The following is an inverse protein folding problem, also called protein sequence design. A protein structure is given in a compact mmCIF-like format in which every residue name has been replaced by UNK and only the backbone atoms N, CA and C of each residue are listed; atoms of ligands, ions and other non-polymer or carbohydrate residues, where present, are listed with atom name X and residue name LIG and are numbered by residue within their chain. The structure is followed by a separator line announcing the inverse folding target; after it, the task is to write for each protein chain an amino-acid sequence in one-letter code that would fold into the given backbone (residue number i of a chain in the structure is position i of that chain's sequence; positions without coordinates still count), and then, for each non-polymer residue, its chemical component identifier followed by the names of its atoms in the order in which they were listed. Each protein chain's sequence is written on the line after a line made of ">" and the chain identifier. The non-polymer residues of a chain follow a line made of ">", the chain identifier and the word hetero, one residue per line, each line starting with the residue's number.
data_IF_343130351798
#
_entry.id   IF_343130351798
#
_cell.length_a   1.000
_cell.length_b   1.000
_cell.length_c   1.000
_cell.angle_alpha   90.00
_cell.angle_beta   90.00
_cell.angle_gamma   90.00
#
_symmetry.space_group_name_H-M   'P 1'
#
loop_
_entity.id
_entity.type
_entity.pdbx_description
1 polymer ?
#
# COMPACT_ATOMS: atom_id res chain seq x y z
N UNK A 1 20.05 30.10 38.12
CA UNK A 1 19.37 29.73 37.52
C UNK A 1 17.61 30.29 37.04
N UNK A 2 17.86 31.63 35.72
CA UNK A 2 17.00 32.26 35.68
C UNK A 2 15.47 31.32 35.39
N UNK A 3 14.66 31.92 35.66
CA UNK A 3 13.59 30.95 35.63
C UNK A 3 12.86 31.14 34.25
N UNK A 4 13.37 32.13 33.20
CA UNK A 4 12.95 32.71 32.13
C UNK A 4 13.84 31.93 31.36
N UNK A 5 15.26 31.69 31.71
CA UNK A 5 15.68 30.78 30.36
C UNK A 5 14.89 29.42 30.58
N UNK A 6 14.58 28.56 31.70
CA UNK A 6 14.48 27.31 32.07
C UNK A 6 12.59 27.21 30.86
N UNK A 7 11.95 28.40 30.97
CA UNK A 7 10.65 28.36 30.36
C UNK A 7 10.78 28.16 28.83
N UNK A 8 12.13 29.20 28.65
CA UNK A 8 12.13 29.29 27.04
C UNK A 8 12.61 28.05 26.32
N UNK A 9 13.34 27.33 27.12
CA UNK A 9 14.06 25.97 26.64
C UNK A 9 12.92 24.53 26.88
N UNK A 10 12.17 25.26 27.20
CA UNK A 10 10.96 23.95 27.87
C UNK A 10 9.91 24.43 26.51
N UNK A 11 9.19 25.52 26.04
CA UNK A 11 8.72 26.14 24.90
C UNK A 11 9.72 25.29 23.65
N UNK A 12 10.96 25.61 23.66
CA UNK A 12 11.31 25.14 22.64
C UNK A 12 11.43 23.83 22.28
N UNK A 13 11.62 23.14 23.47
CA UNK A 13 11.25 21.16 23.24
C UNK A 13 10.19 21.18 22.97
N UNK A 14 8.86 21.99 23.45
CA UNK A 14 7.57 21.26 22.75
C UNK A 14 7.42 21.33 21.32
N UNK A 15 7.62 22.65 21.00
CA UNK A 15 8.24 23.18 19.55
C UNK A 15 8.61 22.71 18.76
N UNK A 16 9.47 21.84 18.98
CA UNK A 16 10.71 20.55 18.17
C UNK A 16 10.20 19.45 17.72
N UNK A 17 9.51 19.30 18.78
CA UNK A 17 8.44 17.71 18.77
C UNK A 17 7.22 17.77 17.89
N UNK A 18 6.41 18.84 17.88
CA UNK A 18 5.62 19.00 16.84
C UNK A 18 5.82 19.01 15.69
N UNK A 19 7.24 18.97 14.84
CA UNK A 19 7.50 19.28 13.48
C UNK A 19 7.68 17.76 12.89
N UNK A 20 7.25 16.34 13.61
CA UNK A 20 7.24 15.06 13.40
C UNK A 20 6.22 15.40 12.42
N UNK A 21 6.07 15.39 11.34
CA UNK A 21 5.86 15.48 10.04
C UNK A 21 4.55 14.74 9.38
N UNK A 22 4.08 15.61 9.11
CA UNK A 22 3.05 15.37 8.24
C UNK A 22 3.36 14.08 7.02
N UNK A 23 3.48 12.78 7.43
CA UNK A 23 3.85 11.95 6.56
C UNK A 23 2.54 11.95 5.22
N UNK A 24 3.05 12.06 4.51
CA UNK A 24 1.92 12.42 3.31
C UNK A 24 0.93 11.03 3.41
N UNK A 25 -0.03 11.12 4.05
CA UNK A 25 -0.93 9.73 4.02
C UNK A 25 -1.97 10.28 3.37
N UNK A 26 -2.27 8.71 2.03
CA UNK A 26 -3.14 8.74 1.38
C UNK A 26 -4.26 7.76 2.02
N UNK A 27 -5.10 7.46 1.91
CA UNK A 27 -6.47 6.71 2.48
C UNK A 27 -7.67 6.53 1.74
N UNK A 28 -7.96 5.48 1.26
CA UNK A 28 -9.05 5.09 0.30
C UNK A 28 -9.44 3.40 0.92
N UNK A 29 -10.97 3.13 1.18
CA UNK A 29 -11.30 2.03 1.23
C UNK A 29 -10.73 1.05 2.56
N UNK A 30 -10.24 2.08 3.68
CA UNK A 30 -9.83 2.01 4.81
C UNK A 30 -8.78 1.24 4.87
N UNK A 31 -7.50 1.76 3.62
CA UNK A 31 -6.23 1.27 3.94
C UNK A 31 -5.59 2.86 3.68
N UNK A 32 -4.48 3.03 4.08
CA UNK A 32 -3.65 4.19 4.41
C UNK A 32 -2.14 3.79 3.76
N UNK A 33 -1.89 4.59 2.70
CA UNK A 33 -0.40 4.41 2.35
C UNK A 33 0.25 5.86 3.31
N UNK A 34 0.87 5.22 3.87
CA UNK A 34 2.54 6.20 4.47
C UNK A 34 3.55 5.90 2.75
N UNK A 35 3.42 7.58 2.43
CA UNK A 35 4.00 7.92 1.16
C UNK A 35 5.73 8.24 1.67
N UNK A 36 6.13 8.36 2.77
CA UNK A 36 7.79 8.27 2.76
C UNK A 36 8.15 7.11 3.34
N UNK A 37 7.43 6.11 3.94
CA UNK A 37 7.77 4.59 3.59
C UNK A 37 7.75 3.51 2.59
N UNK A 38 6.68 4.28 1.70
CA UNK A 38 6.13 3.29 0.64
C UNK A 38 4.92 1.95 1.07
N UNK A 39 4.68 2.12 1.89
CA UNK A 39 3.76 1.20 3.04
C UNK A 39 2.08 1.65 3.12
N UNK A 40 1.40 0.61 2.64
CA UNK A 40 0.08 0.16 2.69
C UNK A 40 -0.66 -0.45 4.16
N UNK A 41 -1.04 0.30 5.03
CA UNK A 41 -2.08 -0.56 5.75
C UNK A 41 -3.21 -0.52 6.04
N UNK A 42 -3.87 -1.41 6.28
CA UNK A 42 -5.24 -2.02 6.15
C UNK A 42 -5.86 -3.24 6.87
N UNK A 43 -6.76 -2.96 7.78
CA UNK A 43 -6.80 -4.61 8.31
C UNK A 43 -5.74 -5.68 9.06
N UNK A 44 -4.97 -4.86 9.69
CA UNK A 44 -4.09 -4.77 10.61
C UNK A 44 -2.92 -5.81 9.80
N UNK A 45 -2.57 -5.71 8.42
CA UNK A 45 -1.82 -6.26 7.29
C UNK A 45 -1.01 -4.68 7.02
N UNK A 46 0.36 -4.59 6.55
CA UNK A 46 1.35 -3.89 6.09
C UNK A 46 1.60 -4.24 4.23
N UNK A 47 1.50 -3.96 3.77
CA UNK A 47 1.58 -3.97 2.20
C UNK A 47 2.67 -3.43 1.91
N UNK A 48 3.73 -3.90 1.16
CA UNK A 48 4.97 -3.02 0.44
C UNK A 48 3.94 -2.11 -0.58
N UNK A 49 4.17 -0.93 -1.06
CA UNK A 49 3.58 -0.44 -2.49
C UNK A 49 4.56 -1.85 -3.92
N UNK A 50 3.14 -1.71 -4.73
CA UNK A 50 3.84 -2.80 -5.33
C UNK A 50 4.89 -2.71 -6.72
N UNK A 51 5.16 -0.82 -6.60
CA UNK A 51 6.05 -0.07 -7.49
C UNK A 51 7.39 0.00 -7.08
N UNK A 52 7.60 -0.43 -5.56
CA UNK A 52 8.30 -0.58 -4.61
C UNK A 52 9.30 -1.96 -5.69
N UNK A 53 8.95 -2.36 -6.23
CA UNK A 53 9.45 -4.39 -6.34
C UNK A 53 9.96 -4.53 -8.13
N UNK A 54 9.27 -3.35 -8.41
CA UNK A 54 9.33 -3.37 -10.29
C UNK A 54 10.48 -3.61 -10.95
N UNK A 55 10.34 -4.74 -11.44
CA UNK A 55 11.56 -5.31 -12.02
C UNK A 55 12.22 -6.56 -11.78
N UNK A 56 12.21 -6.32 -10.03
CA UNK A 56 12.42 -7.64 -8.63
C UNK A 56 11.74 -8.80 -9.64
N UNK A 57 12.54 -10.10 -9.07
CA UNK A 57 11.47 -11.35 -9.22
C UNK A 57 11.49 -11.57 -7.55
N UNK A 58 10.30 -12.57 -7.52
CA UNK A 58 9.59 -13.49 -6.10
C UNK A 58 10.89 -13.61 -5.10
N UNK A 59 12.10 -14.35 -5.52
CA UNK A 59 13.21 -14.78 -4.78
C UNK A 59 13.85 -13.52 -4.49
N UNK A 60 14.64 -12.62 -5.74
CA UNK A 60 15.26 -11.22 -4.88
C UNK A 60 14.17 -10.28 -4.27
N UNK A 61 12.95 -9.83 -4.29
CA UNK A 61 12.39 -9.15 -3.16
C UNK A 61 12.36 -10.14 -1.84
N UNK A 62 12.30 -11.49 -1.74
CA UNK A 62 12.26 -12.11 -0.25
C UNK A 62 13.68 -11.79 0.26
N UNK A 63 14.67 -12.14 -0.56
CA UNK A 63 16.10 -11.63 -0.18
C UNK A 63 16.28 -10.56 0.15
N UNK A 64 15.75 -9.62 -0.05
CA UNK A 64 15.65 -7.96 0.24
C UNK A 64 14.86 -7.91 1.35
N UNK A 65 13.79 -8.03 1.32
CA UNK A 65 12.61 -7.99 2.42
C UNK A 65 12.57 -8.51 3.85
N UNK A 66 12.79 -10.04 3.54
CA UNK A 66 12.12 -10.93 4.38
C UNK A 66 12.92 -11.03 5.67
N UNK A 67 14.02 -10.02 6.41
CA UNK A 67 14.83 -9.77 7.25
C UNK A 67 13.87 -8.86 8.09
N UNK A 68 13.51 -7.74 7.40
CA UNK A 68 12.25 -6.99 8.29
C UNK A 68 10.56 -7.65 8.32
N UNK A 69 10.48 -8.93 8.12
CA UNK A 69 8.99 -10.11 8.14
C UNK A 69 8.62 -9.92 7.05
N UNK A 70 8.83 -9.19 6.04
CA UNK A 70 7.94 -9.06 4.78
C UNK A 70 7.70 -10.82 4.24
N UNK A 71 6.44 -11.19 3.41
CA UNK A 71 6.46 -12.54 2.97
C UNK A 71 5.52 -12.00 1.79
N UNK A 72 5.85 -12.98 1.10
CA UNK A 72 4.91 -13.17 -0.28
C UNK A 72 3.32 -13.19 -0.04
N UNK A 73 2.80 -12.27 -0.33
CA UNK A 73 0.84 -12.53 -0.10
C UNK A 73 0.29 -13.80 -0.85
N UNK A 74 -0.24 -14.45 -0.10
CA UNK A 74 -0.69 -15.54 -0.54
C UNK A 74 -2.15 -15.53 -1.34
N UNK A 75 -3.01 -16.29 -2.00
CA UNK A 75 -3.82 -16.41 -2.55
C UNK A 75 -5.14 -15.98 -1.64
N UNK A 76 -5.60 -16.35 -0.33
CA UNK A 76 -6.08 -15.55 0.42
C UNK A 76 -6.16 -14.56 0.73
N UNK A 77 -4.83 -14.28 1.14
CA UNK A 77 -4.54 -12.60 1.62
C UNK A 77 -4.85 -11.72 0.15
N UNK A 78 -4.98 -12.31 -1.01
CA UNK A 78 -5.01 -11.38 -2.20
C UNK A 78 -6.54 -10.88 -2.52
N UNK A 79 -6.96 -12.13 -2.17
CA UNK A 79 -8.67 -12.10 -2.48
C UNK A 79 -9.21 -11.63 -1.29
N UNK A 80 -9.03 -11.42 -0.08
CA UNK A 80 -9.09 -10.41 1.11
C UNK A 80 -8.99 -8.99 0.55
N UNK A 81 -7.68 -8.69 0.19
CA UNK A 81 -7.72 -7.54 -0.51
C UNK A 81 -8.32 -7.10 -2.03
N UNK A 82 -8.46 -8.08 -2.46
CA UNK A 82 -9.51 -7.54 -3.74
C UNK A 82 -11.22 -7.61 -2.99
N UNK A 83 -11.58 -7.98 -2.11
CA UNK A 83 -12.92 -8.10 -2.10
C UNK A 83 -12.77 -7.06 -1.01
N UNK A 84 -12.03 -6.26 -0.06
CA UNK A 84 -12.11 -4.89 0.15
C UNK A 84 -12.38 -4.12 -0.19
N UNK A 85 -11.88 -3.99 -2.03
CA UNK A 85 -12.07 -2.90 -2.54
C UNK A 85 -13.33 -3.23 -3.75
N UNK A 86 -14.03 -4.13 -3.05
CA UNK A 86 -15.80 -4.58 -3.90
C UNK A 86 -15.54 -5.34 -4.96
N UNK A 87 -14.26 -5.96 -5.10
CA UNK A 87 -14.19 -6.83 -6.28
C UNK A 87 -14.48 -7.96 -5.95
N UNK A 88 -15.35 -8.63 -5.26
CA UNK A 88 -15.77 -10.59 -4.74
C UNK A 88 -16.24 -10.55 -5.65
N UNK A 89 -15.24 -12.06 -6.35
CA UNK A 89 -15.83 -12.89 -7.30
C UNK A 89 -15.46 -14.38 -6.51
N UNK A 90 -16.63 -15.17 -5.57
CA UNK A 90 -16.07 -15.88 -5.00
C UNK A 90 -15.34 -17.01 -5.05
N UNK A 91 -14.07 -17.39 -4.07
CA UNK A 91 -13.17 -18.67 -4.32
C UNK A 91 -12.17 -18.36 -5.09
N UNK A 92 -11.49 -17.22 -3.97
CA UNK A 92 -9.76 -17.10 -4.39
C UNK A 92 -8.82 -18.40 -4.82
N UNK A 93 -9.34 -19.75 -4.25
CA UNK A 93 -8.76 -20.79 -4.95
C UNK A 93 -9.20 -21.42 -6.45
N UNK A 94 -9.79 -21.03 -6.69
CA UNK A 94 -10.74 -21.79 -7.87
C UNK A 94 -10.27 -20.45 -9.15
N UNK A 95 -8.96 -20.95 -9.79
CA UNK A 95 -8.44 -20.67 -11.21
C UNK A 95 -9.43 -20.30 -12.36
N UNK A 96 -9.87 -19.15 -11.57
CA UNK A 96 -10.70 -18.08 -12.48
C UNK A 96 -10.44 -16.47 -12.63
N UNK A 97 -10.45 -16.60 -14.10
CA UNK A 97 -10.21 -15.02 -14.85
C UNK A 97 -11.52 -14.26 -13.80
N UNK A 98 -11.11 -13.63 -13.08
CA UNK A 98 -12.34 -12.28 -12.34
C UNK A 98 -12.29 -11.30 -12.62
N UNK A 99 -12.69 -10.85 -14.48
CA UNK A 99 -13.13 -9.75 -14.91
C UNK A 99 -14.39 -9.04 -13.75
N UNK A 100 -14.02 -8.14 -13.04
CA UNK A 100 -15.36 -7.20 -12.13
C UNK A 100 -15.24 -6.07 -13.30
N UNK A 101 -16.32 -6.50 -14.07
CA UNK A 101 -17.11 -5.34 -14.51
C UNK A 101 -16.75 -5.17 -16.22
N UNK A 102 -17.67 -6.40 -16.94
CA UNK A 102 -17.31 -6.12 -18.09
C UNK A 102 -17.88 -4.26 -18.78
N UNK A 103 -16.73 -3.34 -18.96
CA UNK A 103 -17.09 -2.05 -19.63
C UNK A 103 -18.63 -1.49 -18.47
N UNK A 104 -18.18 -0.94 -17.07
CA UNK A 104 -19.22 -0.23 -16.52
C UNK A 104 -18.39 1.41 -17.61
N UNK A 105 -19.15 2.00 -18.29
CA UNK A 105 -19.28 3.48 -18.17
C UNK A 105 -18.55 4.47 -17.93
N UNK A 106 -17.20 4.96 -18.09
CA UNK A 106 -17.35 6.43 -17.19
C UNK A 106 -16.94 6.66 -15.37
N UNK A 107 -18.04 6.21 -14.82
CA UNK A 107 -18.21 6.88 -13.94
C UNK A 107 -17.49 5.73 -12.56
N UNK A 108 -17.11 4.48 -12.82
CA UNK A 108 -16.61 3.96 -11.19
C UNK A 108 -14.61 3.82 -11.61
N UNK A 109 -14.01 4.54 -12.43
CA UNK A 109 -12.34 4.65 -12.43
C UNK A 109 -11.96 4.97 -10.73
N UNK A 110 -12.63 5.66 -10.20
CA UNK A 110 -12.34 5.93 -9.02
C UNK A 110 -11.74 4.86 -7.91
N UNK A 111 -12.38 3.62 -7.77
CA UNK A 111 -11.66 2.65 -7.14
C UNK A 111 -10.77 2.01 -7.66
N UNK A 112 -10.57 2.24 -8.91
CA UNK A 112 -9.42 1.76 -9.22
C UNK A 112 -8.13 2.60 -9.59
N UNK A 113 -8.63 3.84 -9.54
CA UNK A 113 -7.73 5.10 -9.35
C UNK A 113 -7.01 4.70 -7.74
N UNK A 114 -8.21 4.58 -7.02
CA UNK A 114 -7.71 4.59 -5.85
C UNK A 114 -6.74 3.57 -5.09
N UNK A 115 -6.96 2.34 -5.94
CA UNK A 115 -6.61 1.70 -5.86
C UNK A 115 -4.97 1.93 -6.31
N UNK A 116 -4.51 1.93 -7.27
CA UNK A 116 -3.27 2.34 -7.85
C UNK A 116 -2.51 3.40 -7.10
N UNK A 117 -3.45 4.31 -6.81
CA UNK A 117 -2.51 5.63 -5.52
C UNK A 117 -2.11 4.51 -4.61
N UNK A 118 -3.14 4.18 -4.01
CA UNK A 118 -2.25 2.91 -2.82
C UNK A 118 -1.18 2.27 -3.06
N UNK A 119 -1.47 1.24 -4.13
CA UNK A 119 -0.23 0.66 -4.74
C UNK A 119 0.94 0.49 -5.29
N UNK A 120 0.55 2.09 -5.82
CA UNK A 120 1.74 1.83 -6.70
C UNK A 120 1.05 1.80 -8.11
N UNK A 121 1.99 2.97 -9.45
CA UNK A 121 2.00 2.75 -10.45
C UNK A 121 2.95 1.76 -10.92
N UNK A 122 2.57 0.40 -12.00
CA UNK A 122 3.69 -0.09 -12.35
C UNK A 122 3.89 -0.40 -13.55
N UNK A 123 3.29 -0.12 -14.37
CA UNK A 123 2.74 0.13 -15.50
C UNK A 123 1.88 1.30 -16.52
N UNK A 124 2.79 2.00 -17.38
CA UNK A 124 1.87 3.07 -18.19
C UNK A 124 1.97 2.91 -19.45
N UNK A 125 1.22 2.85 -20.20
CA UNK A 125 0.90 2.19 -21.45
C UNK A 125 0.39 3.73 -22.37
N UNK A 126 1.20 4.70 -23.11
CA UNK A 126 1.02 5.61 -23.80
C UNK A 126 1.28 4.88 -25.35
N UNK A 127 0.20 4.69 -25.91
CA UNK A 127 -0.26 4.53 -27.18
C UNK A 127 -1.45 5.02 -27.72
N UNK A 128 -0.78 5.83 -29.34
CA UNK A 128 -1.85 6.62 -30.39
C UNK A 128 -3.34 6.07 -30.52
N UNK A 129 -2.98 4.67 -30.63
CA UNK A 129 -4.32 3.98 -30.91
C UNK A 129 -5.27 4.12 -29.65
N UNK A 130 -5.09 4.11 -28.79
CA UNK A 130 -5.50 4.13 -27.49
C UNK A 130 -6.10 5.59 -27.04
N UNK A 131 -6.47 6.42 -28.14
CA UNK A 131 -6.75 7.90 -27.72
C UNK A 131 -5.63 8.68 -27.13
N UNK A 132 -5.53 10.03 -27.91
CA UNK A 132 -4.65 11.31 -28.18
C UNK A 132 -4.89 11.90 -26.75
N UNK A 133 -5.66 11.40 -25.40
CA UNK A 133 -5.60 11.85 -23.81
C UNK A 133 -4.99 11.86 -23.82
N UNK A 134 -4.52 12.35 -22.53
CA UNK A 134 -3.90 13.37 -21.55
C UNK A 134 -3.44 11.92 -20.63
N UNK A 135 -4.24 10.99 -20.71
CA UNK A 135 -4.82 10.20 -19.34
C UNK A 135 -4.37 8.81 -20.17
N UNK A 136 -2.80 8.26 -19.70
CA UNK A 136 -2.91 6.52 -20.60
C UNK A 136 -2.64 5.67 -19.70
N UNK A 137 -3.08 4.44 -20.16
CA UNK A 137 -3.42 3.43 -19.33
C UNK A 137 -2.63 3.32 -18.06
N UNK A 138 -2.88 3.27 -16.77
CA UNK A 138 -2.18 3.57 -15.73
C UNK A 138 -2.88 1.71 -15.29
N UNK A 139 -1.97 1.17 -14.85
CA UNK A 139 -2.19 -0.02 -14.35
C UNK A 139 -1.39 -0.29 -12.73
N UNK A 140 -1.71 -1.05 -11.67
CA UNK A 140 -0.58 -1.60 -10.44
C UNK A 140 -0.92 -3.46 -10.67
N UNK A 141 -0.27 -3.91 -11.16
CA UNK A 141 0.40 -4.95 -10.96
C UNK A 141 1.60 -6.10 -10.49
N UNK A 142 0.97 -7.45 -9.61
CA UNK A 142 2.05 -7.63 -8.78
C UNK A 142 1.91 -9.15 -9.34
N UNK A 143 3.19 -10.05 -8.47
CA UNK A 143 2.81 -11.55 -8.63
C UNK A 143 3.16 -11.91 -7.30
N UNK A 144 1.69 -12.92 -7.04
CA UNK A 144 1.71 -13.62 -5.73
C UNK A 144 1.16 -14.97 -5.60
N UNK A 145 0.70 -15.38 -4.50
CA UNK A 145 0.71 -16.81 -4.40
C UNK A 145 0.98 -17.56 -3.69
N UNK A 146 0.54 -18.65 -3.23
CA UNK A 146 1.15 -19.72 -2.73
C UNK A 146 2.15 -20.98 -3.02
N UNK A 147 1.66 -21.15 -4.00
CA UNK A 147 2.43 -22.28 -4.60
C UNK A 147 1.59 -23.69 -4.37
N UNK A 148 0.08 -23.43 -4.03
CA UNK A 148 -0.68 -24.57 -3.02
C UNK A 148 -0.48 -25.95 -4.54
N UNK A 149 -0.32 -25.56 -5.39
CA UNK A 149 -0.30 -27.12 -6.23
C UNK A 149 1.64 -27.43 -6.31
N UNK A 150 2.51 -27.05 -5.76
CA UNK A 150 3.40 -27.25 -5.85
C UNK A 150 4.16 -27.53 -7.10
N UNK A 151 3.86 -26.68 -8.05
CA UNK A 151 4.10 -26.61 -10.06
C UNK A 151 5.26 -25.51 -9.64
N UNK A 152 5.68 -24.93 -8.67
CA UNK A 152 6.42 -23.73 -8.70
C UNK A 152 5.89 -22.42 -9.65
N UNK A 153 4.85 -22.22 -9.79
CA UNK A 153 4.09 -21.67 -10.75
C UNK A 153 3.01 -20.41 -9.65
N UNK A 154 3.32 -19.11 -9.99
CA UNK A 154 2.77 -18.20 -9.26
C UNK A 154 2.18 -17.35 -9.93
N UNK A 155 0.54 -16.35 -9.28
CA UNK A 155 -0.18 -15.86 -9.90
C UNK A 155 0.00 -14.24 -10.38
N UNK A 156 -0.60 -13.51 -11.04
CA UNK A 156 -0.54 -12.38 -10.84
C UNK A 156 -1.98 -11.32 -10.53
N UNK A 157 -1.90 -9.77 -10.19
CA UNK A 157 -2.87 -9.50 -9.56
C UNK A 157 -3.00 -8.15 -10.77
N UNK A 158 -3.90 -7.65 -11.66
CA UNK A 158 -3.73 -6.58 -13.09
C UNK A 158 -4.99 -5.75 -12.08
N UNK A 159 -4.37 -4.54 -12.01
CA UNK A 159 -5.73 -3.36 -12.15
C UNK A 159 -5.33 -2.40 -13.00
N UNK A 160 -6.52 -2.02 -13.69
CA UNK A 160 -6.11 -0.89 -14.94
C UNK A 160 -7.37 -0.14 -14.78
N UNK A 161 -7.07 1.24 -15.18
CA UNK A 161 -7.76 2.77 -14.85
C UNK A 161 -7.55 2.72 -16.47
N UNK A 162 -8.47 3.94 -16.71
CA UNK A 162 -8.34 5.27 -17.65
C UNK A 162 -7.93 4.35 -19.10
N UNK A 163 -8.35 3.21 -19.45
CA UNK A 163 -8.40 2.55 -20.84
C UNK A 163 -9.27 3.18 -21.98
N UNK A 164 -8.52 3.81 -22.73
CA UNK A 164 -9.60 3.99 -24.10
C UNK A 164 -8.95 3.22 -24.91
N UNK A 165 -9.95 2.42 -25.71
CA UNK A 165 -10.04 1.80 -26.81
C UNK A 165 -10.51 1.93 -27.80
N UNK A 166 -10.18 2.34 -29.11
CA UNK A 166 -10.60 2.91 -30.31
C UNK A 166 -11.88 3.95 -30.14
N UNK A 167 -12.16 5.17 -29.11
CA UNK A 167 -12.78 5.98 -28.84
C UNK A 167 -13.79 4.85 -27.86
N UNK A 168 -13.79 3.93 -27.12
CA UNK A 168 -14.77 3.45 -26.50
C UNK A 168 -14.25 4.15 -24.83
N UNK A 169 -15.33 4.07 -23.98
CA UNK A 169 -14.76 4.53 -22.53
C UNK A 169 -13.93 3.63 -22.06
N UNK A 170 -13.51 3.64 -21.01
CA UNK A 170 -12.32 3.17 -20.45
C UNK A 170 -12.63 1.71 -20.04
N UNK A 171 -11.54 0.56 -19.87
CA UNK A 171 -11.60 -0.74 -20.01
C UNK A 171 -11.07 -0.60 -18.26
N UNK A 172 -11.92 -0.23 -17.30
CA UNK A 172 -11.21 -0.30 -15.79
C UNK A 172 -11.54 -1.95 -15.47
N UNK A 173 -10.17 -2.52 -14.86
CA UNK A 173 -10.33 -4.05 -14.71
C UNK A 173 -9.67 -4.02 -13.58
N UNK A 174 -10.13 -5.00 -12.59
CA UNK A 174 -9.23 -5.84 -11.46
C UNK A 174 -9.37 -7.07 -11.77
N UNK A 175 -8.58 -8.08 -12.33
CA UNK A 175 -8.01 -9.13 -12.17
C UNK A 175 -7.05 -10.09 -11.68
N UNK A 176 -7.42 -11.28 -11.25
CA UNK A 176 -6.52 -11.94 -10.89
C UNK A 176 -6.10 -12.88 -12.12
N UNK A 177 -5.05 -13.57 -12.48
CA UNK A 177 -4.81 -14.71 -12.78
C UNK A 177 -4.41 -15.82 -12.69
N UNK A 178 -4.87 -16.73 -13.40
CA UNK A 178 -3.95 -18.22 -12.81
C UNK A 178 -2.85 -18.22 -12.73
N UNK A 179 -2.24 -19.46 -12.08
CA UNK A 179 -0.77 -19.99 -11.97
C UNK A 179 -0.77 -20.60 -13.56
N UNK A 180 0.20 -20.03 -14.39
CA UNK A 180 0.45 -20.93 -15.52
C UNK A 180 2.18 -20.45 -15.96
N UNK A 181 2.78 -19.38 -15.61
CA UNK A 181 3.58 -18.61 -16.29
C UNK A 181 4.90 -18.28 -15.74
N UNK A 182 4.64 -17.72 -14.10
CA UNK A 182 5.67 -17.03 -13.36
C UNK A 182 5.87 -18.10 -12.17
N UNK A 183 7.81 -18.08 -12.60
CA UNK A 183 8.03 -18.69 -11.75
C UNK A 183 8.38 -18.06 -10.23
N UNK A 184 9.36 -18.40 -9.40
CA UNK A 184 9.99 -17.17 -8.30
C UNK A 184 10.80 -16.48 -8.52
N UNK A 185 11.86 -16.79 -9.94
CA UNK A 185 12.90 -16.03 -10.86
C UNK A 185 12.23 -15.16 -11.80
N UNK A 186 11.04 -15.10 -12.06
CA UNK A 186 10.47 -14.25 -13.22
C UNK A 186 10.13 -12.99 -12.52
N UNK A 187 10.83 -11.94 -13.45
CA UNK A 187 10.93 -10.87 -13.14
C UNK A 187 10.41 -10.09 -14.68
N UNK A 188 10.24 -9.10 -14.60
CA UNK A 188 9.76 -7.83 -15.42
C UNK A 188 9.66 -6.49 -15.14
N UNK A 189 9.28 -5.53 -15.89
CA UNK A 189 9.42 -4.13 -15.83
C UNK A 189 8.00 -3.98 -15.52
N UNK A 190 6.89 -4.39 -15.74
CA UNK A 190 5.44 -4.24 -15.99
C UNK A 190 4.58 -4.37 -14.55
N UNK A 191 5.68 -5.42 -13.60
CA UNK A 191 5.10 -5.80 -12.62
C UNK A 191 5.75 -5.94 -11.12
N UNK A 192 5.42 -5.47 -10.03
CA UNK A 192 5.93 -5.76 -8.46
C UNK A 192 5.55 -6.92 -8.08
N UNK A 193 6.00 -7.08 -6.75
CA UNK A 193 6.09 -8.10 -5.97
C UNK A 193 4.97 -8.11 -4.57
N UNK A 194 3.66 -8.91 -4.66
CA UNK A 194 3.03 -8.30 -3.40
C UNK A 194 3.72 -9.31 -2.36
N UNK A 195 4.25 -7.97 -1.36
CA UNK A 195 4.84 -7.92 -0.54
C UNK A 195 3.78 -7.49 0.77
N UNK A 196 3.81 -8.45 1.87
CA UNK A 196 2.85 -8.66 3.35
C UNK A 196 3.50 -8.47 4.43
N UNK A 197 3.42 -7.78 5.64
CA UNK A 197 3.63 -8.75 7.09
C UNK A 197 2.72 -8.02 8.23
N UNK A 198 2.16 -8.96 8.89
CA UNK A 198 1.43 -8.14 9.85
C UNK A 198 2.12 -6.75 10.19
N UNK A 199 0.55 -6.04 10.49
CA UNK A 199 0.99 -4.31 11.11
C UNK A 199 1.91 -4.46 12.27
N UNK A 200 3.12 -3.33 12.39
CA UNK A 200 3.77 -3.06 13.30
C UNK A 200 2.44 -2.45 14.26
N UNK A 201 2.43 -2.78 15.39
CA UNK A 201 1.86 -2.05 16.43
C UNK A 201 2.91 -0.79 16.80
N UNK A 202 2.88 0.66 15.57
CA UNK A 202 3.32 1.64 16.13
C UNK A 202 3.35 2.17 17.88
N UNK A 203 4.45 1.66 18.77
CA UNK A 203 4.04 2.51 20.01
C UNK A 203 3.60 4.17 19.58
N UNK A 204 2.38 3.80 20.92
CA UNK A 204 1.91 4.88 21.06
C UNK A 204 2.63 6.09 21.20
N UNK A 205 2.68 7.22 20.31
CA UNK A 205 3.60 8.93 20.50
C UNK A 205 3.10 8.79 21.71
N UNK A 206 4.42 9.09 22.42
CA UNK A 206 5.20 9.12 23.88
C UNK A 206 4.38 10.14 24.42
N UNK A 207 3.16 10.97 23.92
CA UNK A 207 1.80 11.49 24.79
C UNK A 207 1.60 10.93 26.34
N UNK A 208 1.81 9.70 26.64
CA UNK A 208 1.82 8.74 28.08
C UNK A 208 3.19 9.35 28.44
N UNK A 209 4.51 9.69 28.37
CA UNK A 209 5.45 9.91 28.27
C UNK A 209 5.47 11.67 28.22
N UNK A 210 4.92 12.08 27.54
CA UNK A 210 4.81 13.94 27.80
C UNK A 210 3.47 13.96 28.44
N UNK A 211 2.32 13.12 29.05
CA UNK A 211 1.63 13.70 29.95
C UNK A 211 2.40 13.49 31.07
N UNK A 212 2.94 12.17 31.83
CA UNK A 212 4.07 12.40 32.49
C UNK A 212 4.86 13.24 32.94
N UNK A 213 5.47 13.67 31.72
CA UNK A 213 6.33 14.46 32.26
C UNK A 213 5.67 16.10 32.36
N UNK A 214 4.10 16.48 32.25
CA UNK A 214 3.77 17.34 32.19
C UNK A 214 2.69 17.41 33.97
N UNK A 215 2.98 16.07 34.46
CA UNK A 215 2.36 15.63 35.75
C UNK A 215 3.69 15.96 36.89
N UNK A 216 4.64 15.40 36.33
CA UNK A 216 5.69 15.76 37.19
C UNK A 216 6.23 17.20 37.07
N UNK A 217 6.24 17.96 35.96
CA UNK A 217 6.44 19.29 36.38
C UNK A 217 5.25 20.12 36.58
N UNK A 218 3.90 19.83 37.07
CA UNK A 218 2.95 20.42 38.04
C UNK A 218 3.22 20.19 39.51
N UNK A 219 3.38 18.67 39.78
CA UNK A 219 4.35 18.25 41.01
C UNK A 219 4.92 18.96 41.13
N UNK A 220 6.14 19.46 40.90
CA UNK A 220 7.45 20.17 41.30
C UNK A 220 7.31 21.70 41.86
N UNK A 221 6.14 22.12 41.37
CA UNK A 221 5.44 23.75 41.18
C UNK A 221 4.97 23.53 42.93
N UNK A 222 4.17 22.09 43.43
CA UNK A 222 4.06 22.25 45.10
C UNK A 222 5.00 22.17 45.63
N UNK A 223 5.82 21.35 45.42
CA UNK A 223 6.78 21.48 46.54
C UNK A 223 7.76 22.76 46.74
N UNK A 224 7.94 23.67 46.23
CA UNK A 224 8.47 25.29 46.41
C UNK A 224 8.24 25.98 46.97
N UNK A 225 6.54 25.81 47.37
CA UNK A 225 5.79 27.09 48.15
C UNK A 225 5.75 26.71 49.37
N UNK A 226 6.65 25.98 50.44
CA UNK A 226 7.34 25.98 51.73
C UNK A 226 8.18 26.65 51.58
#
# INVERSE_FOLDING_TARGET
>A
MNLKILNAALLGLILSVSSFANAGLITHNNYTLDTDANIVTGNGIEWLQWSETIGESISSSLATYAADGWVLAGNARMASLFSDFGWSNGNSESRGFVTLSPYTAADDSSIMDNFIELFGVTRIVTHPSYGTGINGLHSSTALFGDNANNNLLYQHANIQSDFLYQGNPGRDAAVMYQENTYTASSSSSLYGIALVRNAQSVPEPSTVAIFALGIMGLASRRFKKK
#
